data_IF_865954206570
#
_entry.id   IF_865954206570
#
_cell.length_a   1.000
_cell.length_b   1.000
_cell.length_c   1.000
_cell.angle_alpha   90.00
_cell.angle_beta   90.00
_cell.angle_gamma   90.00
#
_symmetry.space_group_name_H-M   'P 1'
#
loop_
_entity.id
_entity.type
_entity.pdbx_description
1 polymer ?
#
# COMPACT_ATOMS: atom_id res chain seq x y z
N UNK A 1 -19.52 -1.02 29.93
CA UNK A 1 -20.01 0.35 30.44
C UNK A 1 -20.54 0.76 29.75
N UNK A 2 -21.42 2.04 30.61
CA UNK A 2 -22.08 3.04 29.39
C UNK A 2 -21.60 3.65 28.21
N UNK A 3 -20.10 4.14 28.19
CA UNK A 3 -19.48 4.82 27.24
C UNK A 3 -19.38 3.61 26.25
N UNK A 4 -19.23 2.44 26.53
CA UNK A 4 -18.92 1.18 25.64
C UNK A 4 -20.05 0.89 24.67
N UNK A 5 -21.62 1.29 25.59
CA UNK A 5 -22.91 0.95 25.30
C UNK A 5 -23.25 2.13 24.13
N UNK A 6 -22.74 3.14 24.19
CA UNK A 6 -23.12 4.53 23.47
C UNK A 6 -22.32 4.67 22.07
N UNK A 7 -21.10 4.02 22.33
CA UNK A 7 -20.39 3.85 21.23
C UNK A 7 -20.66 2.91 19.96
N UNK A 8 -21.26 1.54 20.40
CA UNK A 8 -22.02 0.72 19.82
C UNK A 8 -23.20 1.29 19.60
N UNK A 9 -24.13 1.62 19.88
CA UNK A 9 -25.53 2.53 19.59
C UNK A 9 -25.02 3.47 18.25
N UNK A 10 -23.93 4.06 18.63
CA UNK A 10 -23.55 5.21 17.98
C UNK A 10 -22.95 4.66 16.16
N UNK A 11 -22.36 3.57 16.28
CA UNK A 11 -21.30 2.99 15.18
C UNK A 11 -22.71 1.97 14.46
N UNK A 12 -23.95 1.30 15.39
CA UNK A 12 -24.81 1.00 14.65
C UNK A 12 -25.68 2.00 13.83
N UNK A 13 -26.11 3.37 14.31
CA UNK A 13 -26.77 3.88 13.69
C UNK A 13 -26.33 4.58 12.48
N UNK A 14 -25.09 4.71 12.37
CA UNK A 14 -23.98 5.29 11.28
C UNK A 14 -24.05 4.20 10.34
N UNK A 15 -24.10 2.51 10.92
CA UNK A 15 -24.00 1.77 9.67
C UNK A 15 -25.56 1.46 9.04
N UNK A 16 -26.52 1.41 9.41
CA UNK A 16 -27.65 1.98 9.05
C UNK A 16 -28.21 3.09 8.13
N UNK A 17 -27.51 4.08 8.40
CA UNK A 17 -27.16 5.58 8.00
C UNK A 17 -26.16 5.12 6.71
N UNK A 18 -25.34 4.83 6.45
CA UNK A 18 -24.52 4.05 5.44
C UNK A 18 -25.46 3.77 4.38
N UNK A 19 -26.03 2.74 4.91
CA UNK A 19 -27.08 1.22 4.34
C UNK A 19 -28.22 2.49 3.56
N UNK A 20 -28.64 3.05 4.02
CA UNK A 20 -30.01 4.47 3.43
C UNK A 20 -29.67 5.15 3.51
N UNK A 21 -29.34 5.69 2.20
CA UNK A 21 -28.15 7.53 2.30
C UNK A 21 -30.08 8.44 1.80
N UNK A 22 -31.17 8.30 1.52
CA UNK A 22 -31.99 8.64 1.49
C UNK A 22 -33.33 8.90 2.78
N UNK A 23 -32.35 8.21 3.99
CA UNK A 23 -33.24 8.18 5.21
C UNK A 23 -32.41 9.41 5.78
N UNK A 24 -32.97 10.48 6.76
CA UNK A 24 -32.30 10.86 8.02
C UNK A 24 -31.96 10.46 9.01
N UNK A 25 -31.28 10.41 10.21
CA UNK A 25 -30.96 9.82 11.04
C UNK A 25 -30.59 10.78 12.03
N UNK A 26 -31.02 10.63 13.20
CA UNK A 26 -30.62 11.47 14.46
C UNK A 26 -30.53 10.80 15.88
N UNK A 27 -29.56 11.00 16.31
CA UNK A 27 -28.96 10.14 17.97
C UNK A 27 -28.80 11.26 18.77
N UNK A 28 -29.88 10.98 19.89
CA UNK A 28 -29.78 11.63 21.27
C UNK A 28 -29.11 10.60 22.18
N UNK A 29 -28.46 10.96 22.90
CA UNK A 29 -28.01 9.96 24.19
C UNK A 29 -27.61 11.09 25.61
N UNK A 30 -28.79 10.74 26.48
CA UNK A 30 -28.91 11.17 27.91
C UNK A 30 -29.00 13.13 27.53
N UNK A 31 -30.25 13.52 26.86
CA UNK A 31 -30.19 14.63 26.27
C UNK A 31 -29.61 15.19 25.58
N UNK A 32 -28.14 14.32 24.82
CA UNK A 32 -26.91 15.38 24.22
C UNK A 32 -27.71 14.71 23.12
N UNK A 33 -27.48 15.74 21.36
CA UNK A 33 -27.40 14.97 19.96
C UNK A 33 -26.28 14.59 19.99
N UNK A 34 -25.59 13.22 19.49
CA UNK A 34 -24.36 12.63 19.43
C UNK A 34 -24.31 12.51 17.47
N UNK A 35 -25.39 12.70 17.31
CA UNK A 35 -25.25 12.26 15.66
C UNK A 35 -26.47 13.17 14.86
N UNK A 36 -26.28 13.88 13.69
CA UNK A 36 -27.13 14.26 12.86
C UNK A 36 -26.99 14.05 11.37
N UNK A 37 -27.60 12.90 10.60
CA UNK A 37 -27.43 12.93 9.49
C UNK A 37 -28.74 13.51 8.46
N UNK A 38 -28.86 14.92 7.73
CA UNK A 38 -30.11 14.85 7.14
C UNK A 38 -30.16 13.59 5.75
N UNK A 39 -31.62 13.43 5.10
CA UNK A 39 -31.46 12.74 4.19
C UNK A 39 -30.76 13.26 3.00
N UNK A 40 -29.95 12.26 1.99
CA UNK A 40 -29.06 12.01 1.08
C UNK A 40 -30.28 11.83 -0.30
N UNK A 41 -29.79 12.28 -1.35
CA UNK A 41 -29.96 12.32 -2.70
C UNK A 41 -30.17 10.48 -3.05
N UNK A 42 -30.72 9.57 -3.66
CA UNK A 42 -30.33 8.41 -3.81
C UNK A 42 -29.58 8.17 -5.11
N UNK A 43 -28.89 7.14 -5.36
CA UNK A 43 -27.65 7.49 -6.11
C UNK A 43 -25.92 7.39 -5.45
N UNK A 44 -25.01 7.41 -6.63
CA UNK A 44 -23.52 7.18 -5.82
C UNK A 44 -23.33 8.64 -5.44
N UNK A 45 -23.64 9.53 -5.91
CA UNK A 45 -23.03 11.07 -5.59
C UNK A 45 -23.77 11.33 -3.87
N UNK A 46 -25.35 10.87 -3.45
CA UNK A 46 -25.69 11.54 -2.28
C UNK A 46 -25.47 10.17 -1.33
N UNK A 47 -25.36 8.99 -1.82
CA UNK A 47 -24.20 8.38 -1.39
C UNK A 47 -23.07 8.59 -0.52
N UNK A 48 -22.19 9.06 -1.56
CA UNK A 48 -20.83 9.72 -0.67
C UNK A 48 -20.85 10.88 0.00
N UNK A 49 -21.90 11.51 -0.03
CA UNK A 49 -21.77 13.07 0.49
C UNK A 49 -22.42 12.13 2.10
N UNK A 50 -23.05 11.32 2.22
CA UNK A 50 -23.82 10.47 3.39
C UNK A 50 -22.30 9.72 3.80
N UNK A 51 -21.80 9.43 2.77
CA UNK A 51 -20.45 8.58 3.92
C UNK A 51 -19.94 9.29 3.87
N UNK A 52 -18.96 10.84 3.32
CA UNK A 52 -18.28 11.96 3.77
C UNK A 52 -18.50 12.60 5.05
N UNK A 53 -20.11 12.54 5.63
CA UNK A 53 -20.96 12.94 6.86
C UNK A 53 -20.99 12.08 7.76
N UNK A 54 -20.03 10.37 7.10
CA UNK A 54 -19.88 9.56 8.65
C UNK A 54 -18.47 9.25 8.82
N UNK A 55 -17.63 9.18 7.38
CA UNK A 55 -16.24 9.03 7.83
C UNK A 55 -15.19 9.69 7.58
N UNK A 56 -16.17 11.38 7.20
CA UNK A 56 -14.92 12.75 7.43
C UNK A 56 -15.00 13.50 5.81
N UNK A 57 -14.52 14.21 6.01
CA UNK A 57 -14.95 15.24 4.65
C UNK A 57 -13.43 14.68 3.73
N UNK A 58 -12.48 14.75 4.47
CA UNK A 58 -11.07 13.75 3.79
C UNK A 58 -11.94 12.61 2.91
N UNK A 59 -12.70 11.59 3.22
CA UNK A 59 -12.99 10.19 2.67
C UNK A 59 -13.35 10.93 1.21
N UNK A 60 -14.69 11.45 0.80
CA UNK A 60 -14.88 12.24 -0.40
C UNK A 60 -13.87 12.34 -1.31
N UNK A 61 -12.54 13.00 -1.17
CA UNK A 61 -11.84 13.61 -2.12
C UNK A 61 -10.67 12.63 -2.01
N UNK A 62 -10.82 11.62 -1.24
CA UNK A 62 -9.60 10.58 -1.56
C UNK A 62 -10.24 8.67 -1.77
N UNK A 63 -11.69 8.81 -1.82
CA UNK A 63 -12.38 7.63 -2.29
C UNK A 63 -12.75 7.65 -3.97
N UNK A 64 -12.22 6.52 -4.22
CA UNK A 64 -12.67 5.70 -5.92
C UNK A 64 -14.21 5.35 -5.65
N UNK A 65 -14.89 5.59 -6.63
CA UNK A 65 -16.24 4.95 -6.62
C UNK A 65 -16.25 3.20 -7.71
N UNK A 66 -16.77 2.36 -7.30
CA UNK A 66 -16.89 1.22 -7.38
C UNK A 66 -18.68 1.05 -8.29
N UNK A 67 -18.10 0.10 -9.29
CA UNK A 67 -19.28 -0.14 -10.05
C UNK A 67 -19.07 -1.22 -10.94
N UNK A 68 -19.00 -2.50 -10.44
CA UNK A 68 -18.74 -3.61 -11.47
C UNK A 68 -20.26 -4.63 -11.02
N UNK A 69 -20.44 -5.25 -12.10
CA UNK A 69 -21.32 -6.41 -12.11
C UNK A 69 -20.71 -7.79 -13.27
N UNK A 70 -21.25 -8.73 -12.03
CA UNK A 70 -20.46 -9.98 -13.09
C UNK A 70 -21.62 -11.07 -12.67
N UNK A 71 -22.04 -11.97 -13.60
CA UNK A 71 -22.93 -13.12 -13.18
C UNK A 71 -24.23 -12.87 -12.38
N UNK A 72 -25.06 -11.73 -12.56
CA UNK A 72 -26.05 -11.31 -11.48
C UNK A 72 -25.53 -10.78 -10.30
N UNK A 73 -24.76 -11.02 -9.65
CA UNK A 73 -23.76 -10.63 -8.61
C UNK A 73 -23.45 -8.58 -8.86
N UNK A 74 -23.88 -7.37 -8.40
CA UNK A 74 -23.48 -6.11 -8.73
C UNK A 74 -22.72 -5.92 -7.09
N UNK A 75 -21.48 -5.60 -7.65
CA UNK A 75 -20.43 -4.60 -6.59
C UNK A 75 -20.89 -2.89 -6.69
N UNK A 76 -21.18 -2.43 -6.03
CA UNK A 76 -21.29 -0.51 -5.76
C UNK A 76 -20.29 -0.22 -4.26
N UNK A 77 -20.06 1.03 -4.21
CA UNK A 77 -19.47 2.02 -3.17
C UNK A 77 -18.36 2.68 -3.33
N UNK A 78 -17.82 2.94 -2.87
CA UNK A 78 -16.56 3.63 -2.54
C UNK A 78 -15.68 3.19 -1.51
N UNK A 79 -14.03 3.33 -2.16
CA UNK A 79 -13.02 2.63 -1.85
C UNK A 79 -11.99 3.47 -1.89
N UNK A 80 -11.21 4.29 -0.55
CA UNK A 80 -9.67 5.05 -0.14
C UNK A 80 -9.07 4.56 -0.80
N UNK A 81 -7.96 5.32 -1.65
CA UNK A 81 -6.62 5.66 -1.69
C UNK A 81 -6.06 4.77 -0.99
N UNK A 82 -4.97 4.07 -1.32
CA UNK A 82 -4.10 3.66 -0.59
C UNK A 82 -3.54 4.42 0.35
N UNK A 83 -3.28 5.75 0.11
CA UNK A 83 -2.57 6.69 0.80
C UNK A 83 -3.25 7.14 1.33
N UNK A 84 -4.89 7.53 1.46
CA UNK A 84 -5.59 7.50 3.12
C UNK A 84 -6.28 6.00 3.20
N UNK A 85 -5.04 5.82 4.73
CA UNK A 85 -5.25 4.37 5.40
C UNK A 85 -5.49 4.75 6.58
N UNK A 86 -5.80 3.54 7.56
CA UNK A 86 -6.42 3.90 8.98
C UNK A 86 -5.17 2.80 9.62
N UNK A 87 -4.94 2.95 10.97
CA UNK A 87 -4.16 1.86 11.95
C UNK A 87 -5.13 0.64 12.44
N UNK A 88 -6.44 0.84 12.18
CA UNK A 88 -7.51 -0.67 12.72
C UNK A 88 -8.01 -0.42 11.25
N UNK A 89 -9.06 -1.56 11.26
CA UNK A 89 -10.26 -1.86 10.22
C UNK A 89 -11.74 -1.37 10.53
N UNK A 90 -11.73 -0.59 11.37
CA UNK A 90 -13.26 0.37 11.92
C UNK A 90 -13.91 0.96 10.87
N UNK A 91 -13.27 1.09 9.85
CA UNK A 91 -13.45 1.95 8.98
C UNK A 91 -13.88 0.99 7.44
N UNK A 92 -14.37 0.32 7.58
CA UNK A 92 -14.59 -0.67 6.69
C UNK A 92 -16.30 -1.49 6.84
N UNK A 93 -16.63 -1.36 5.78
CA UNK A 93 -18.19 -1.11 6.00
C UNK A 93 -18.53 -2.03 4.38
N UNK A 94 -19.46 -2.93 5.00
CA UNK A 94 -19.66 -3.76 3.82
C UNK A 94 -21.39 -4.39 4.07
N UNK A 95 -22.03 -4.49 2.82
CA UNK A 95 -23.28 -4.29 2.57
C UNK A 95 -23.72 -5.13 2.00
N UNK A 96 -24.91 -6.38 1.79
CA UNK A 96 -25.54 -7.25 1.17
C UNK A 96 -26.59 -6.87 1.50
N UNK A 97 -27.57 -6.43 0.21
CA UNK A 97 -29.09 -6.29 -0.03
C UNK A 97 -29.62 -5.26 0.73
N UNK A 98 -28.36 -4.16 1.27
CA UNK A 98 -28.95 -2.97 2.23
C UNK A 98 -28.63 -3.63 3.55
N UNK A 99 -28.35 -4.28 3.62
CA UNK A 99 -28.11 -5.08 5.18
C UNK A 99 -26.64 -5.02 5.80
N UNK A 100 -25.92 -3.90 6.65
CA UNK A 100 -24.66 -4.26 6.83
C UNK A 100 -24.37 -5.51 7.62
N UNK A 101 -23.58 -6.24 7.22
CA UNK A 101 -22.64 -7.17 7.98
C UNK A 101 -20.96 -7.35 7.96
N UNK A 102 -21.02 -7.89 8.79
CA UNK A 102 -19.42 -8.74 9.44
C UNK A 102 -18.42 -9.73 9.03
N UNK A 103 -19.15 -9.82 7.58
CA UNK A 103 -19.00 -11.22 7.27
C UNK A 103 -17.26 -11.75 6.59
N UNK A 104 -16.76 -12.59 7.26
CA UNK A 104 -15.15 -12.74 6.71
C UNK A 104 -14.38 -13.79 5.49
N UNK A 105 -15.67 -13.25 4.51
CA UNK A 105 -15.38 -13.50 3.25
C UNK A 105 -15.38 -12.40 2.62
N UNK A 106 -16.14 -11.50 2.87
CA UNK A 106 -16.01 -10.18 2.73
C UNK A 106 -14.97 -9.24 2.72
N UNK A 107 -14.41 -9.26 4.33
CA UNK A 107 -13.63 -8.66 5.14
C UNK A 107 -12.25 -9.46 4.18
N UNK A 108 -12.24 -10.55 4.34
CA UNK A 108 -10.83 -11.85 3.65
C UNK A 108 -10.79 -10.73 2.10
N UNK A 109 -11.86 -10.72 1.65
CA UNK A 109 -11.81 -10.29 0.52
C UNK A 109 -11.46 -8.49 -0.03
N UNK A 110 -11.74 -7.79 0.76
CA UNK A 110 -11.06 -6.51 0.67
C UNK A 110 -9.85 -6.33 1.16
N UNK A 111 -9.18 -7.03 2.30
CA UNK A 111 -8.12 -6.96 2.55
C UNK A 111 -6.73 -7.96 1.05
N UNK A 112 -7.32 -8.92 0.83
CA UNK A 112 -7.15 -9.20 -0.50
C UNK A 112 -6.59 -8.50 -1.72
N UNK A 113 -7.19 -7.83 -1.77
CA UNK A 113 -8.00 -6.79 -2.59
C UNK A 113 -6.55 -5.04 -2.76
N UNK A 114 -6.31 -5.44 -1.76
CA UNK A 114 -5.54 -4.12 -1.33
C UNK A 114 -4.07 -4.15 -0.56
N UNK A 115 -3.67 -5.64 -0.73
CA UNK A 115 -2.52 -6.44 0.09
C UNK A 115 -1.52 -6.06 -0.55
N UNK A 116 -1.41 -6.04 -1.87
CA UNK A 116 0.11 -5.17 -2.78
C UNK A 116 -0.03 -3.38 -1.91
N UNK A 117 -1.16 -3.05 -1.97
CA UNK A 117 -1.00 -1.88 -2.20
C UNK A 117 -0.86 -1.13 -0.88
N UNK A 118 -0.70 -1.44 0.46
CA UNK A 118 -1.38 -1.27 1.68
C UNK A 118 0.49 -1.92 2.75
N UNK A 119 1.14 -1.21 3.28
CA UNK A 119 1.63 -1.57 4.69
C UNK A 119 1.13 -2.41 5.41
N UNK A 120 2.00 -3.21 6.30
CA UNK A 120 1.76 -4.20 6.81
C UNK A 120 0.57 -3.50 8.04
N UNK A 121 -0.32 -4.14 8.52
CA UNK A 121 -0.87 -3.36 9.77
C UNK A 121 -1.31 -2.22 9.65
N UNK A 122 -1.85 -1.60 7.53
CA UNK A 122 -2.68 -0.54 7.97
C UNK A 122 -3.97 -1.20 6.87
N UNK A 123 -5.02 -0.57 6.86
CA UNK A 123 -6.05 -0.90 6.57
C UNK A 123 -7.26 0.24 5.90
N UNK A 124 -7.48 -0.18 4.78
CA UNK A 124 -8.09 0.50 3.87
C UNK A 124 -9.57 1.23 4.19
N UNK A 125 -9.59 2.89 4.42
CA UNK A 125 -11.54 3.09 4.43
C UNK A 125 -12.32 2.42 3.31
N UNK A 126 -13.16 1.87 3.52
CA UNK A 126 -14.22 0.87 2.41
C UNK A 126 -16.04 0.95 2.88
N UNK A 127 -16.71 1.79 1.90
CA UNK A 127 -17.70 1.20 2.27
C UNK A 127 -18.22 0.12 0.69
N UNK A 128 -18.89 -0.70 0.62
CA UNK A 128 -19.15 -1.56 -0.27
C UNK A 128 -20.33 -2.42 -0.10
N UNK A 129 -21.36 -2.10 -1.14
CA UNK A 129 -22.52 -2.78 -1.28
C UNK A 129 -22.56 -3.74 -2.34
N UNK A 130 -22.83 -4.96 -2.27
CA UNK A 130 -23.27 -6.79 -2.90
C UNK A 130 -24.59 -6.59 -3.03
N UNK A 131 -24.90 -6.45 -4.27
CA UNK A 131 -26.43 -6.70 -4.58
C UNK A 131 -26.84 -7.70 -5.41
N UNK A 132 -27.46 -8.49 -4.81
CA UNK A 132 -27.44 -10.05 -5.82
C UNK A 132 -28.96 -10.80 -5.45
N UNK A 133 -29.67 -11.79 -6.48
CA UNK A 133 -30.61 -12.20 -5.87
C UNK A 133 -30.96 -12.80 -4.29
N UNK A 134 -31.99 -12.66 -3.79
CA UNK A 134 -32.33 -13.01 -2.51
C UNK A 134 -31.78 -14.58 -2.60
N UNK A 135 -32.45 -15.27 -3.44
CA UNK A 135 -32.06 -16.75 -3.93
C UNK A 135 -30.53 -17.54 -3.86
N UNK A 136 -29.70 -16.30 -3.64
CA UNK A 136 -28.22 -17.01 -4.00
C UNK A 136 -27.66 -16.60 -2.96
N UNK A 137 -28.48 -16.28 -1.63
CA UNK A 137 -27.78 -15.89 -0.28
C UNK A 137 -28.18 -16.21 0.78
N UNK A 138 -27.67 -16.85 1.86
CA UNK A 138 -28.54 -17.18 3.33
C UNK A 138 -27.98 -16.28 4.38
N UNK A 139 -29.00 -15.57 5.01
CA UNK A 139 -29.02 -14.78 6.28
C UNK A 139 -29.22 -15.15 7.20
N UNK A 140 -29.71 -16.26 7.13
CA UNK A 140 -30.20 -16.98 8.64
C UNK A 140 -29.30 -18.24 8.87
N UNK A 141 -28.01 -17.54 9.11
CA UNK A 141 -26.46 -18.67 9.35
C UNK A 141 -26.04 -17.74 10.86
N UNK A 142 -26.46 -16.61 11.56
CA UNK A 142 -26.31 -16.17 12.51
C UNK A 142 -27.24 -15.33 13.19
N UNK A 143 -27.34 -15.58 14.59
CA UNK A 143 -28.52 -15.44 15.45
C UNK A 143 -29.15 -13.65 15.50
N UNK A 144 -27.54 -12.66 15.31
CA UNK A 144 -27.38 -11.77 14.97
C UNK A 144 -27.63 -11.30 13.19
N UNK A 145 -28.04 -12.00 12.72
CA UNK A 145 -27.80 -11.75 10.87
C UNK A 145 -26.88 -10.87 10.13
N UNK A 146 -25.63 -10.84 11.07
CA UNK A 146 -24.08 -10.22 10.82
C UNK A 146 -23.39 -10.69 9.69
N UNK A 147 -23.43 -12.12 9.93
CA UNK A 147 -22.77 -13.01 8.17
C UNK A 147 -24.52 -13.26 7.56
N UNK A 148 -23.80 -13.99 6.59
CA UNK A 148 -24.37 -14.23 5.30
C UNK A 148 -23.70 -15.00 4.72
N UNK A 149 -24.39 -16.05 4.10
CA UNK A 149 -23.43 -17.56 2.89
C UNK A 149 -24.33 -17.43 1.62
N UNK A 150 -23.02 -17.06 0.95
CA UNK A 150 -23.88 -16.80 -0.29
C UNK A 150 -23.82 -18.55 -0.80
N UNK A 151 -24.19 -18.68 -1.91
CA UNK A 151 -24.42 -19.82 -2.89
C UNK A 151 -23.23 -19.83 -3.39
N UNK A 152 -22.24 -18.92 -4.41
CA UNK A 152 -21.18 -19.08 -5.23
C UNK A 152 -20.21 -18.11 -4.20
N UNK A 153 -19.70 -18.30 -3.02
CA UNK A 153 -18.54 -18.08 -2.16
C UNK A 153 -17.44 -17.35 -3.28
N UNK A 154 -17.37 -17.70 -4.44
CA UNK A 154 -15.81 -17.79 -4.74
C UNK A 154 -15.94 -16.20 -5.89
N UNK A 155 -16.89 -16.88 -6.89
CA UNK A 155 -18.10 -15.47 -7.35
C UNK A 155 -18.12 -14.25 -6.67
N UNK A 156 -18.23 -14.15 -5.26
CA UNK A 156 -18.53 -12.73 -4.77
C UNK A 156 -16.89 -12.39 -4.32
N UNK A 157 -16.28 -13.03 -4.00
CA UNK A 157 -14.84 -12.70 -3.74
C UNK A 157 -14.03 -12.50 -4.89
N UNK A 158 -14.35 -13.01 -5.82
CA UNK A 158 -13.43 -12.71 -7.20
C UNK A 158 -13.86 -11.40 -7.74
N UNK A 159 -15.21 -11.13 -7.64
CA UNK A 159 -15.72 -9.94 -7.93
C UNK A 159 -14.95 -8.82 -7.11
N UNK A 160 -15.12 -8.97 -6.00
CA UNK A 160 -14.75 -7.74 -5.12
C UNK A 160 -13.15 -7.62 -5.36
N UNK A 161 -12.04 -8.37 -5.23
CA UNK A 161 -11.08 -8.43 -5.64
C UNK A 161 -10.56 -7.93 -6.77
N UNK A 162 -11.03 -8.40 -7.85
CA UNK A 162 -10.84 -8.02 -9.35
C UNK A 162 -11.67 -6.27 -9.13
N UNK A 163 -12.61 -5.90 -9.03
CA UNK A 163 -12.86 -4.77 -8.58
C UNK A 163 -12.58 -3.60 -8.49
N UNK A 164 -11.95 -3.88 -7.11
CA UNK A 164 -11.23 -3.21 -6.38
C UNK A 164 -9.60 -2.73 -7.19
N UNK A 165 -9.24 -4.42 -6.90
CA UNK A 165 -7.55 -4.09 -8.09
C UNK A 165 -7.68 -3.26 -8.77
N UNK A 166 -8.51 -3.49 -10.26
CA UNK A 166 -8.83 -2.56 -11.39
C UNK A 166 -9.23 -0.75 -11.30
N UNK A 167 -9.93 -0.60 -10.21
CA UNK A 167 -10.48 0.94 -9.65
C UNK A 167 -8.98 1.20 -9.17
N UNK A 168 -8.22 0.31 -8.32
CA UNK A 168 -6.99 0.69 -7.88
C UNK A 168 -5.69 1.31 -8.37
N UNK A 169 -5.98 0.13 -9.84
CA UNK A 169 -4.63 0.17 -10.61
C UNK A 169 -4.97 1.42 -11.38
N UNK A 170 -6.45 1.80 -11.60
CA UNK A 170 -6.33 3.14 -12.44
C UNK A 170 -6.43 4.60 -11.80
N UNK A 171 -6.14 4.47 -10.31
CA UNK A 171 -6.78 5.43 -9.40
C UNK A 171 -4.88 5.91 -8.83
N UNK A 172 -4.41 4.41 -8.82
CA UNK A 172 -2.74 4.47 -8.31
C UNK A 172 -1.86 5.90 -9.84
N UNK A 173 -2.40 5.90 -10.80
CA UNK A 173 -1.71 6.69 -11.40
C UNK A 173 -2.31 8.36 -11.65
N UNK A 174 -3.44 8.17 -10.71
CA UNK A 174 -3.53 9.89 -10.47
C UNK A 174 -3.12 10.38 -9.34
N UNK A 175 -3.59 9.56 -7.98
CA UNK A 175 -2.95 9.83 -6.86
C UNK A 175 -1.44 10.44 -6.67
N UNK A 176 -0.85 9.72 -7.65
CA UNK A 176 0.95 10.63 -7.55
C UNK A 176 0.78 11.56 -8.01
N UNK A 177 0.14 11.82 -8.97
CA UNK A 177 0.05 13.53 -9.25
C UNK A 177 -0.73 14.67 -8.40
N UNK A 178 -1.54 13.86 -7.61
CA UNK A 178 -2.64 15.11 -6.91
C UNK A 178 -1.37 15.68 -5.51
N UNK A 179 -1.05 14.84 -5.25
CA UNK A 179 -0.07 14.70 -3.95
C UNK A 179 0.84 15.86 -4.32
N UNK A 180 1.10 15.94 -5.66
CA UNK A 180 2.18 16.55 -5.82
C UNK A 180 1.82 17.83 -6.16
N UNK A 181 0.50 17.89 -6.59
CA UNK A 181 0.06 19.34 -7.33
C UNK A 181 -0.33 20.29 -5.73
N UNK A 182 -0.65 19.40 -4.67
CA UNK A 182 -0.62 20.58 -3.56
C UNK A 182 0.81 20.96 -2.69
N UNK A 183 2.06 19.99 -2.89
CA UNK A 183 3.11 20.09 -2.46
C UNK A 183 4.06 21.51 -2.92
N UNK A 184 4.07 21.09 -4.32
CA UNK A 184 4.37 22.21 -4.94
C UNK A 184 3.86 23.58 -5.41
N UNK A 185 2.55 23.57 -4.83
CA UNK A 185 1.57 24.99 -4.16
C UNK A 185 1.66 25.05 -3.19
N UNK A 186 2.52 24.73 -2.08
CA UNK A 186 2.90 25.17 -1.19
C UNK A 186 4.48 25.61 -0.96
N UNK A 187 5.35 24.97 -2.37
CA UNK A 187 6.57 25.76 -2.70
C UNK A 187 6.54 26.80 -3.54
N UNK A 188 5.41 27.32 -4.76
CA UNK A 188 5.58 28.17 -5.02
C UNK A 188 5.47 29.66 -4.00
N UNK A 189 6.16 30.05 -4.27
CA UNK A 189 6.69 31.46 -3.92
C UNK A 189 5.46 32.19 -4.34
N UNK A 190 3.99 32.83 -3.46
CA UNK A 190 3.82 34.02 -3.80
C UNK A 190 4.57 35.00 -4.18
N UNK A 191 4.17 34.98 -6.03
CA UNK A 191 4.49 36.55 -6.66
C UNK A 191 4.17 37.65 -5.96
N UNK A 192 5.56 38.06 -5.20
CA UNK A 192 5.42 39.55 -4.29
C UNK A 192 4.98 40.07 -5.77
N UNK A 193 3.91 40.62 -5.89
CA UNK A 193 3.51 41.71 -6.61
C UNK A 193 4.34 43.03 -6.19
N UNK A 194 4.67 44.04 -7.06
CA UNK A 194 5.29 44.92 -7.39
C UNK A 194 4.49 45.74 -5.82
N UNK A 195 5.05 46.28 -4.37
CA UNK A 195 4.62 47.31 -3.49
C UNK A 195 5.45 47.67 -2.96
N UNK A 196 6.34 48.81 -3.34
CA UNK A 196 7.15 49.28 -2.60
C UNK A 196 6.81 49.79 -1.03
N UNK A 197 7.75 49.94 0.60
CA UNK A 197 8.05 50.38 1.30
C UNK A 197 9.14 50.12 2.11
N UNK A 198 9.44 51.00 2.77
CA UNK A 198 11.81 50.94 3.18
C UNK A 198 11.24 50.65 4.73
N UNK A 199 11.97 49.52 4.76
CA UNK A 199 12.34 49.15 5.85
C UNK A 199 14.21 48.25 5.83
N UNK A 200 14.56 49.11 6.21
CA UNK A 200 16.42 49.24 6.40
C UNK A 200 17.04 47.84 6.04
N UNK A 201 18.36 47.32 5.11
CA UNK A 201 19.09 46.57 5.82
C UNK A 201 19.88 46.08 7.06
N UNK A 202 19.55 45.20 7.38
CA UNK A 202 20.08 44.72 8.57
C UNK A 202 20.97 43.41 7.89
N UNK A 203 22.38 43.49 7.86
CA UNK A 203 23.11 42.43 7.29
C UNK A 203 23.18 40.85 8.70
N UNK A 204 22.63 40.16 8.06
CA UNK A 204 22.93 38.78 9.05
C UNK A 204 23.93 38.25 8.78
N UNK A 205 24.67 37.41 9.86
CA UNK A 205 25.74 36.94 10.31
C UNK A 205 26.28 35.75 9.40
N UNK A 206 27.52 36.26 8.37
CA UNK A 206 28.32 35.42 7.59
C UNK A 206 28.63 33.67 8.10
N UNK A 207 28.63 32.66 7.54
CA UNK A 207 28.82 31.56 8.16
C UNK A 207 30.42 31.40 8.94
N UNK A 208 30.95 31.73 9.54
CA UNK A 208 32.57 31.73 9.81
C UNK A 208 32.17 31.26 11.92
N UNK A 209 32.77 30.08 11.45
CA UNK A 209 33.19 29.23 12.85
C UNK A 209 31.99 29.63 13.92
N UNK A 210 31.55 28.09 14.29
CA UNK A 210 31.67 27.47 15.57
C UNK A 210 32.09 26.19 15.49
N UNK A 211 33.45 25.77 15.31
CA UNK A 211 33.96 24.37 15.99
C UNK A 211 33.96 24.32 17.23
N UNK A 212 33.03 23.05 17.65
CA UNK A 212 32.90 22.67 18.85
C UNK A 212 32.73 21.46 18.89
N UNK A 213 33.85 20.87 18.41
CA UNK A 213 34.48 19.06 18.29
C UNK A 213 35.97 19.04 18.28
N UNK A 214 36.55 19.98 19.01
CA UNK A 214 38.12 19.57 19.19
C UNK A 214 38.00 19.55 21.05
N UNK A 215 38.62 17.96 21.26
CA UNK A 215 39.06 18.06 23.01
C UNK A 215 37.38 17.20 22.96
N UNK A 216 37.63 15.84 23.32
CA UNK A 216 36.69 15.06 24.53
C UNK A 216 35.52 14.08 24.27
N UNK A 217 35.87 13.00 23.61
CA UNK A 217 35.62 11.62 23.84
C UNK A 217 34.18 11.32 24.21
N UNK A 218 33.68 10.84 22.96
CA UNK A 218 32.91 9.77 22.95
C UNK A 218 33.02 8.79 21.33
N UNK A 219 33.58 7.25 21.88
CA UNK A 219 33.46 6.73 21.14
C UNK A 219 32.53 5.82 20.35
N UNK A 220 32.12 5.94 19.51
CA UNK A 220 30.67 4.71 18.89
C UNK A 220 31.14 3.46 19.62
N UNK A 221 30.05 2.66 19.79
CA UNK A 221 29.77 1.37 20.17
C UNK A 221 30.54 0.43 19.12
N UNK A 222 31.20 -0.16 19.30
CA UNK A 222 31.72 -1.18 18.40
C UNK A 222 31.10 -2.24 18.57
N UNK A 223 30.53 -2.95 17.17
CA UNK A 223 30.17 -4.14 17.30
C UNK A 223 30.68 -5.21 17.57
N UNK A 224 30.32 -5.83 17.93
CA UNK A 224 30.39 -7.28 18.61
C UNK A 224 30.20 -8.25 17.56
N UNK A 225 31.27 -8.32 16.44
CA UNK A 225 31.08 -9.55 15.59
C UNK A 225 31.45 -10.75 16.23
N UNK A 226 30.04 -12.13 16.28
CA UNK A 226 30.47 -13.11 16.87
C UNK A 226 30.43 -13.49 15.11
N UNK A 227 31.71 -14.42 15.81
CA UNK A 227 32.44 -15.29 15.28
C UNK A 227 31.55 -16.62 14.65
N UNK A 228 31.40 -16.74 13.10
CA UNK A 228 30.60 -17.67 12.23
C UNK A 228 29.04 -17.05 12.17
N UNK A 229 28.63 -16.01 12.34
CA UNK A 229 27.21 -15.27 11.75
C UNK A 229 27.18 -14.22 10.74
N UNK A 230 28.64 -14.02 10.11
CA UNK A 230 28.61 -13.21 8.80
C UNK A 230 29.77 -13.87 8.31
N UNK A 231 29.68 -15.74 7.90
CA UNK A 231 30.36 -15.83 6.47
C UNK A 231 29.15 -16.36 5.80
N UNK A 232 28.78 -15.37 4.67
CA UNK A 232 27.94 -15.41 3.29
C UNK A 232 28.93 -16.29 2.87
N UNK A 233 28.60 -17.50 2.51
CA UNK A 233 28.81 -18.18 1.11
C UNK A 233 28.82 -17.64 -0.14
N UNK A 234 30.64 -17.39 -0.67
CA UNK A 234 30.99 -17.25 -1.73
C UNK A 234 29.82 -16.87 -2.91
N UNK A 235 29.19 -15.94 -2.90
CA UNK A 235 28.78 -15.68 -4.26
C UNK A 235 29.41 -14.18 -4.66
N UNK A 236 30.48 -13.99 -5.16
CA UNK A 236 30.76 -11.93 -5.63
C UNK A 236 30.27 -11.70 -6.76
N UNK A 237 28.99 -11.16 -6.44
CA UNK A 237 28.39 -10.39 -7.30
C UNK A 237 29.43 -8.98 -7.62
N UNK A 238 29.97 -8.89 -9.10
CA UNK A 238 31.12 -7.66 -9.08
C UNK A 238 29.89 -6.38 -8.60
N UNK A 239 30.56 -5.33 -7.86
CA UNK A 239 30.58 -4.39 -7.57
C UNK A 239 30.25 -3.99 -8.70
N UNK A 240 29.38 -2.65 -9.18
CA UNK A 240 29.06 -1.64 -10.17
C UNK A 240 30.51 -0.95 -10.73
N UNK A 241 31.71 -0.55 -9.76
CA UNK A 241 32.88 -0.47 -10.08
C UNK A 241 33.49 -1.40 -11.01
N UNK A 242 33.88 -2.79 -10.32
CA UNK A 242 34.28 -4.30 -11.11
C UNK A 242 33.53 -3.80 -12.57
N UNK A 243 32.22 -4.14 -12.99
CA UNK A 243 31.85 -4.02 -14.38
C UNK A 243 32.05 -3.01 -14.78
N UNK A 244 32.33 -1.42 -14.44
CA UNK A 244 33.16 -0.14 -14.96
C UNK A 244 34.28 -0.13 -15.47
N UNK A 245 35.22 -1.08 -14.75
CA UNK A 245 36.58 -1.45 -14.87
C UNK A 245 36.72 -2.14 -15.75
N UNK A 246 36.37 -3.60 -15.63
CA UNK A 246 36.48 -4.41 -17.01
C UNK A 246 35.89 -3.89 -18.13
N UNK A 247 34.92 -3.38 -18.35
CA UNK A 247 34.60 -2.83 -19.97
C UNK A 247 35.30 -1.45 -20.27
N UNK A 248 35.80 -0.70 -19.70
CA UNK A 248 37.35 0.36 -19.67
C UNK A 248 38.46 -0.38 -20.15
N UNK A 249 39.00 -1.65 -19.73
CA UNK A 249 40.09 -2.66 -19.94
C UNK A 249 39.92 -3.37 -20.98
N UNK A 250 38.56 -3.62 -22.10
CA UNK A 250 38.25 -4.72 -23.12
C UNK A 250 38.13 -3.32 -24.22
N UNK A 251 38.00 -2.05 -23.56
CA UNK A 251 38.11 -1.09 -24.81
C UNK A 251 39.55 -0.21 -25.29
N UNK A 252 40.28 -1.12 -24.10
CA UNK A 252 41.77 0.01 -24.67
C UNK A 252 42.78 -1.59 -25.73
N UNK A 253 42.07 -2.92 -25.26
CA UNK A 253 43.35 -3.65 -25.57
C UNK A 253 42.74 -4.75 -27.35
N UNK A 254 42.03 -3.74 -27.77
CA UNK A 254 41.06 -4.35 -29.19
C UNK A 254 41.84 -3.38 -30.30
N UNK A 255 43.29 -3.93 -30.64
CA UNK A 255 43.73 -3.10 -32.18
C UNK A 255 42.86 -3.82 -33.31
N UNK A 256 41.54 -4.02 -33.68
CA UNK A 256 41.03 -3.78 -34.48
C UNK A 256 39.36 -3.55 -34.69
N UNK A 257 39.28 -2.39 -35.32
CA UNK A 257 37.99 -2.09 -35.28
C UNK A 257 37.27 -2.83 -36.49
N UNK A 258 36.35 -3.49 -36.38
CA UNK A 258 35.59 -3.93 -37.71
C UNK A 258 34.96 -2.69 -38.15
N UNK A 259 35.25 -2.20 -39.65
CA UNK A 259 34.36 -0.81 -40.54
C UNK A 259 33.07 -1.62 -40.29
N UNK A 260 31.83 -1.39 -39.73
CA UNK A 260 30.47 -1.45 -39.81
C UNK A 260 29.99 -0.21 -41.09
N UNK A 261 29.23 -0.71 -41.33
CA UNK A 261 29.15 0.26 -42.61
C UNK A 261 28.18 1.35 -42.04
N UNK A 262 28.18 2.84 -41.84
CA UNK A 262 27.44 4.08 -40.90
C UNK A 262 26.09 3.75 -41.15
N UNK A 263 25.24 2.98 -40.09
CA UNK A 263 24.10 3.54 -40.39
C UNK A 263 23.59 5.11 -40.10
N UNK A 264 22.99 4.88 -41.32
CA UNK A 264 22.61 6.85 -41.08
C UNK A 264 22.04 6.82 -40.10
N UNK A 265 21.79 8.33 -39.62
CA UNK A 265 21.58 8.76 -38.21
C UNK A 265 20.15 8.76 -37.65
N UNK A 266 19.59 7.46 -37.50
CA UNK A 266 18.53 7.44 -36.66
C UNK A 266 18.53 7.74 -35.46
N UNK A 267 19.27 8.77 -35.05
CA UNK A 267 19.12 9.04 -33.68
C UNK A 267 17.84 8.88 -32.90
N UNK A 268 17.70 8.07 -32.16
CA UNK A 268 16.87 7.70 -31.28
C UNK A 268 16.58 9.11 -30.25
N UNK A 269 15.38 9.46 -30.27
CA UNK A 269 15.02 10.70 -29.33
C UNK A 269 15.63 11.16 -28.17
N UNK A 270 16.62 12.01 -27.80
CA UNK A 270 17.04 11.82 -26.52
C UNK A 270 16.19 11.39 -25.36
N UNK A 271 16.17 10.24 -25.14
CA UNK A 271 15.64 9.76 -23.22
C UNK A 271 15.91 10.65 -22.41
N UNK A 272 15.32 11.84 -22.01
CA UNK A 272 15.23 12.59 -20.29
C UNK A 272 14.76 11.79 -19.33
N UNK A 273 16.10 11.58 -18.46
CA UNK A 273 15.67 10.36 -17.16
C UNK A 273 14.70 11.08 -16.47
N UNK A 274 13.95 12.29 -17.08
CA UNK A 274 13.19 13.08 -15.80
C UNK A 274 11.78 12.54 -16.35
N UNK A 275 11.44 11.51 -18.17
CA UNK A 275 10.34 11.15 -18.45
C UNK A 275 10.07 9.64 -17.96
N UNK A 276 11.34 9.37 -16.63
CA UNK A 276 10.88 7.64 -15.93
C UNK A 276 9.39 8.09 -15.45
N UNK A 277 8.90 7.09 -15.02
CA UNK A 277 7.56 7.14 -13.80
C UNK A 277 7.64 7.76 -12.45
N UNK A 278 8.95 7.66 -12.39
CA UNK A 278 8.93 8.14 -10.95
C UNK A 278 10.12 9.61 -10.99
N UNK A 279 10.61 10.08 -12.41
CA UNK A 279 11.26 10.89 -12.38
C UNK A 279 12.84 11.04 -12.42
N UNK A 280 13.93 11.56 -12.59
CA UNK A 280 15.12 11.52 -12.77
C UNK A 280 15.60 11.30 -10.99
N UNK A 281 15.76 10.73 -10.55
CA UNK A 281 16.83 10.84 -9.09
C UNK A 281 17.44 11.79 -8.77
N UNK A 282 17.53 12.81 -8.39
CA UNK A 282 18.72 13.56 -7.61
C UNK A 282 18.98 14.06 -6.56
N UNK A 283 18.62 13.59 -5.64
CA UNK A 283 19.23 13.77 -4.21
C UNK A 283 18.81 12.08 -3.73
N UNK A 284 19.82 11.76 -2.52
CA UNK A 284 19.49 10.73 -1.40
C UNK A 284 19.75 11.37 -0.20
N UNK A 285 18.33 11.70 1.04
CA UNK A 285 18.03 12.15 2.61
C UNK A 285 18.15 10.81 3.32
N UNK A 286 19.43 11.19 4.07
CA UNK A 286 19.42 10.08 5.66
C UNK A 286 19.56 8.52 4.91
N UNK A 287 19.60 8.00 3.51
CA UNK A 287 20.09 7.01 3.83
C UNK A 287 18.59 6.19 3.10
N UNK A 288 17.45 6.61 3.07
CA UNK A 288 16.02 6.72 3.66
C UNK A 288 15.16 7.11 2.60
N UNK A 289 15.12 8.31 2.38
CA UNK A 289 14.79 8.42 0.87
C UNK A 289 15.66 8.86 -0.22
N UNK A 290 14.41 8.77 -1.11
CA UNK A 290 15.52 8.88 -2.57
C UNK A 290 14.44 10.69 -3.14
N UNK A 291 15.05 11.42 -3.74
CA UNK A 291 14.07 12.83 -4.25
C UNK A 291 14.38 12.67 -5.60
N UNK A 292 13.66 12.67 -6.40
CA UNK A 292 13.46 12.57 -7.65
C UNK A 292 12.58 13.48 -8.58
N UNK A 293 13.12 14.29 -9.56
CA UNK A 293 12.60 15.27 -9.89
C UNK A 293 11.44 14.52 -11.67
N UNK A 294 10.46 15.15 -11.68
CA UNK A 294 9.73 14.70 -12.91
C UNK A 294 9.41 16.34 -13.42
N UNK A 295 8.45 15.99 -14.85
CA UNK A 295 8.26 17.76 -15.54
C UNK A 295 7.60 18.30 -15.15
N UNK A 296 7.09 17.75 -14.38
CA UNK A 296 5.61 18.65 -13.62
C UNK A 296 5.97 19.16 -11.73
N UNK A 297 7.43 18.47 -11.34
CA UNK A 297 7.46 17.72 -9.81
C UNK A 297 8.64 17.78 -9.36
N UNK A 298 8.08 16.99 -8.20
CA UNK A 298 9.13 16.11 -7.38
C UNK A 298 8.66 15.36 -6.73
N UNK A 299 9.00 13.93 -6.44
CA UNK A 299 8.80 12.46 -6.00
C UNK A 299 9.85 12.61 -4.97
N UNK A 300 9.11 12.22 -3.69
CA UNK A 300 10.01 11.36 -2.72
C UNK A 300 9.24 9.36 -2.58
N UNK A 301 10.32 9.36 -2.75
CA UNK A 301 10.45 7.79 -2.68
C UNK A 301 10.79 7.23 -1.46
N UNK A 302 10.00 6.75 -0.28
CA UNK A 302 10.66 6.17 0.85
C UNK A 302 11.78 4.42 -0.08
N UNK A 303 12.76 4.32 0.09
CA UNK A 303 14.22 3.56 -0.05
C UNK A 303 13.14 1.95 0.35
N UNK A 304 13.34 1.89 1.78
CA UNK A 304 12.69 1.01 2.43
C UNK A 304 11.27 0.03 1.82
N UNK A 305 10.48 0.59 1.72
CA UNK A 305 9.18 0.54 1.25
C UNK A 305 9.18 0.21 -0.01
N UNK A 306 9.77 1.04 -0.81
CA UNK A 306 10.12 0.87 -2.38
C UNK A 306 10.76 -0.97 -2.66
N UNK A 307 11.83 -0.88 -1.68
CA UNK A 307 12.85 -2.34 -1.61
C UNK A 307 12.12 -3.76 -1.19
N UNK A 308 10.78 -3.32 -0.44
CA UNK A 308 10.19 -4.69 -0.29
C UNK A 308 8.92 -4.41 -0.94
N UNK A 309 8.56 -3.48 -2.30
CA UNK A 309 7.38 -3.48 -2.64
C UNK A 309 8.42 -4.24 -4.17
N UNK A 310 9.53 -4.29 -4.35
CA UNK A 310 10.40 -4.61 -5.77
C UNK A 310 10.38 -6.35 -5.28
N UNK A 311 10.73 -6.41 -4.07
CA UNK A 311 11.35 -7.98 -3.71
C UNK A 311 9.82 -8.85 -4.17
N UNK A 312 8.74 -7.75 -2.94
CA UNK A 312 7.39 -8.85 -3.72
C UNK A 312 6.71 -9.30 -4.88
N UNK A 313 7.15 -8.20 -5.56
CA UNK A 313 6.79 -8.08 -7.13
C UNK A 313 7.43 -9.20 -7.72
N UNK A 314 8.77 -8.97 -7.54
CA UNK A 314 9.31 -10.02 -8.08
C UNK A 314 9.27 -11.46 -7.89
N UNK A 315 8.91 -11.51 -6.58
CA UNK A 315 8.61 -13.02 -5.49
C UNK A 315 7.08 -13.30 -6.35
N UNK A 316 5.85 -12.49 -6.70
CA UNK A 316 4.64 -12.85 -7.21
C UNK A 316 5.08 -13.25 -8.69
N UNK A 317 5.64 -12.39 -9.62
CA UNK A 317 6.25 -12.85 -11.01
C UNK A 317 7.14 -14.20 -11.07
N UNK A 318 8.21 -14.65 -10.19
CA UNK A 318 8.64 -15.71 -9.85
C UNK A 318 7.23 -16.81 -9.19
N UNK A 319 6.19 -16.81 -8.53
CA UNK A 319 5.47 -17.50 -8.30
C UNK A 319 4.25 -17.85 -9.52
N UNK A 320 3.99 -16.50 -10.39
CA UNK A 320 3.11 -16.55 -11.60
C UNK A 320 4.25 -17.53 -12.42
N UNK A 321 5.18 -17.17 -12.88
CA UNK A 321 6.13 -17.94 -13.58
C UNK A 321 6.81 -19.51 -13.18
N UNK A 322 6.05 -20.05 -12.19
CA UNK A 322 6.37 -21.62 -11.35
C UNK A 322 7.12 -21.78 -10.41
N UNK A 323 7.63 -20.56 -10.33
CA UNK A 323 8.46 -21.17 -8.64
C UNK A 323 8.84 -20.03 -8.46
N UNK A 324 9.29 -19.77 -6.75
CA UNK A 324 9.65 -18.90 -6.12
C UNK A 324 11.69 -19.25 -6.10
N UNK A 325 12.67 -18.30 -6.20
CA UNK A 325 14.01 -18.30 -6.07
C UNK A 325 14.53 -19.17 -4.82
N UNK A 326 14.89 -20.61 -4.53
CA UNK A 326 14.90 -20.68 -3.51
C UNK A 326 16.52 -20.94 -2.99
N UNK A 327 16.97 -20.85 -2.10
CA UNK A 327 18.40 -21.26 -1.91
C UNK A 327 18.28 -22.42 -0.82
N UNK A 328 18.61 -23.67 -0.36
CA UNK A 328 18.67 -24.58 0.53
C UNK A 328 19.66 -23.77 1.47
N UNK A 329 19.48 -24.16 2.92
CA UNK A 329 20.24 -23.36 3.74
C UNK A 329 21.50 -24.80 3.88
N UNK A 330 22.58 -24.26 4.24
CA UNK A 330 24.11 -24.84 4.65
C UNK A 330 23.48 -26.28 5.78
N UNK A 331 22.89 -25.49 6.73
CA UNK A 331 22.37 -26.46 7.64
C UNK A 331 21.02 -26.05 7.95
N UNK A 332 20.04 -27.55 8.17
CA UNK A 332 18.68 -27.04 8.37
C UNK A 332 18.18 -26.62 9.55
N UNK A 333 17.65 -25.64 9.61
CA UNK A 333 16.59 -24.89 10.96
C UNK A 333 15.76 -26.11 11.74
N UNK A 334 16.32 -26.20 13.00
CA UNK A 334 15.37 -26.91 13.42
C UNK A 334 14.02 -26.45 14.28
N UNK A 335 12.85 -26.60 14.17
CA UNK A 335 11.94 -25.93 15.01
C UNK A 335 11.04 -26.90 16.04
N UNK A 336 11.34 -26.46 17.21
CA UNK A 336 10.46 -27.51 17.91
C UNK A 336 8.90 -27.19 18.04
N UNK A 337 7.98 -27.88 17.70
CA UNK A 337 6.69 -27.58 17.30
C UNK A 337 6.12 -28.87 18.42
N UNK A 338 4.03 -28.56 19.15
CA UNK A 338 3.77 -29.56 19.42
C UNK A 338 3.13 -30.29 18.44
N UNK A 339 3.58 -31.72 18.52
CA UNK A 339 2.59 -32.72 17.93
C UNK A 339 1.60 -32.61 17.12
N UNK A 340 0.18 -31.67 17.55
CA UNK A 340 -0.76 -31.26 16.74
C UNK A 340 -0.44 -29.82 15.82
N UNK A 341 0.63 -29.38 16.25
CA UNK A 341 1.06 -28.28 14.81
C UNK A 341 1.88 -28.91 13.87
N UNK A 342 2.87 -29.59 14.17
CA UNK A 342 3.64 -30.37 13.57
C UNK A 342 2.84 -31.09 12.45
N UNK A 343 2.02 -31.49 13.12
CA UNK A 343 0.75 -32.75 11.63
C UNK A 343 0.00 -31.35 10.76
N UNK A 344 -0.33 -30.67 11.39
CA UNK A 344 -0.81 -29.20 10.60
C UNK A 344 0.08 -28.66 10.04
N UNK A 345 1.14 -28.35 9.94
CA UNK A 345 2.71 -27.56 9.20
C UNK A 345 2.77 -29.20 8.13
N UNK A 346 2.81 -30.30 8.46
CA UNK A 346 3.27 -31.55 7.46
C UNK A 346 1.80 -31.69 6.78
N UNK A 347 1.32 -31.29 7.47
CA UNK A 347 -0.10 -31.21 5.97
C UNK A 347 -0.26 -30.42 4.79
N UNK A 348 0.57 -29.60 5.12
CA UNK A 348 0.71 -28.36 4.34
C UNK A 348 2.14 -28.28 3.47
N UNK A 349 3.13 -29.32 3.42
CA UNK A 349 4.59 -29.21 2.99
C UNK A 349 4.19 -29.07 1.74
N UNK A 350 3.96 -29.80 1.17
CA UNK A 350 3.50 -29.71 -0.91
C UNK A 350 3.27 -28.22 -1.16
N UNK A 351 2.44 -27.43 -0.12
CA UNK A 351 2.11 -25.96 -0.55
C UNK A 351 3.14 -25.08 0.22
N UNK A 352 3.87 -25.24 1.06
CA UNK A 352 5.27 -24.53 1.43
C UNK A 352 6.24 -24.87 0.77
N UNK A 353 6.46 -25.70 -0.08
CA UNK A 353 7.59 -25.75 -1.10
C UNK A 353 7.10 -25.11 -1.80
N UNK A 354 5.72 -24.96 -2.58
CA UNK A 354 5.99 -24.01 -3.81
C UNK A 354 5.90 -22.52 -3.39
N UNK A 355 5.54 -22.09 -2.34
CA UNK A 355 6.83 -20.99 -1.59
C UNK A 355 7.81 -20.72 -1.17
N UNK A 356 8.49 -22.10 -1.67
CA UNK A 356 10.28 -22.05 -1.08
C UNK A 356 10.55 -22.32 0.07
N UNK A 357 9.13 -22.92 0.75
CA UNK A 357 9.73 -23.53 2.18
C UNK A 357 10.00 -24.87 1.99
N UNK A 358 10.69 -26.08 2.53
CA UNK A 358 10.83 -27.33 2.48
C UNK A 358 10.78 -27.75 3.71
N UNK A 359 10.12 -28.56 4.31
CA UNK A 359 9.28 -28.93 5.57
C UNK A 359 9.72 -30.59 5.63
N UNK A 360 10.26 -30.63 6.23
CA UNK A 360 10.33 -32.27 6.64
C UNK A 360 10.55 -33.11 7.99
N UNK A 361 10.00 -33.94 9.07
CA UNK A 361 10.03 -34.42 10.43
C UNK A 361 11.15 -34.65 10.55
N UNK A 362 11.36 -33.95 11.60
CA UNK A 362 12.89 -34.58 12.00
C UNK A 362 12.19 -35.20 13.61
N UNK A 363 12.34 -36.05 13.94
CA UNK A 363 11.93 -37.03 15.16
C UNK A 363 10.69 -36.67 15.60
N UNK A 364 10.96 -37.31 17.19
CA UNK A 364 9.24 -36.93 17.88
C UNK A 364 9.47 -35.36 18.54
N UNK A 365 8.53 -34.27 17.48
CA UNK A 365 8.50 -33.33 18.21
C UNK A 365 9.38 -32.15 17.52
N UNK A 366 10.02 -32.01 16.17
CA UNK A 366 10.30 -31.35 15.35
C UNK A 366 10.69 -31.73 14.45
#
# INVERSE_FOLDING_TARGET
SERAEALAITEEIKRQAMAHEAVGFSLDIDGRRVLRLLPEHPGPQGRLARLAAVLGRDFQDNAIEIDQTRDGVRLTGFAGLPTYNRGNAAHQYLFVNGRPVRDRLLQGALRAAYADFLARDRHPTAALYVSLDTAEVDVNVHPAKAEVRFRDPALVRGLIVGALRHALAGAGHRASTTVATQALDSIRAQGAGLGSSPFQFQAGPSPAGFSAWREGGWAPPRPQVLPGLSDVSARVEPGFSDVLGQAYDAVQNTEASPSYPQAGDYAAPPFDPVDFPLGAARAQVHETYIVAQTRDGMVIVDQHAAHERLVYERMKGEMAAGGVARQTLLLPEVVDLDPAEAERVLARAEELATLGLIVESFGPGA
#
